data_IF_352955416965
#
_entry.id   IF_352955416965
#
_cell.length_a   1.000
_cell.length_b   1.000
_cell.length_c   1.000
_cell.angle_alpha   90.00
_cell.angle_beta   90.00
_cell.angle_gamma   90.00
#
_symmetry.space_group_name_H-M   'P 1'
#
loop_
_entity.id
_entity.type
_entity.pdbx_description
1 polymer ?
#
# COMPACT_ATOMS: atom_id res chain seq x y z
N UNK A 1 -6.44 -38.95 4.23
CA UNK A 1 -6.17 -37.69 2.78
C UNK A 1 -4.73 -37.67 2.34
N UNK A 2 -3.78 -37.68 1.61
CA UNK A 2 -2.93 -37.12 1.25
C UNK A 2 -2.46 -35.57 1.45
N UNK A 3 -1.92 -35.67 2.47
CA UNK A 3 -0.85 -34.14 2.41
C UNK A 3 -0.66 -33.39 1.49
N UNK A 4 -1.07 -32.33 0.81
CA UNK A 4 -0.29 -31.28 -0.03
C UNK A 4 0.12 -30.05 0.58
N UNK A 5 1.48 -29.97 0.09
CA UNK A 5 2.33 -28.89 0.63
C UNK A 5 2.44 -27.41 -0.47
N UNK A 6 1.60 -26.30 -0.04
CA UNK A 6 2.16 -25.54 -1.72
C UNK A 6 3.11 -24.54 -0.95
N UNK A 7 4.24 -24.36 -2.10
CA UNK A 7 5.27 -23.45 -2.01
C UNK A 7 5.12 -22.42 -2.73
N UNK A 8 5.84 -21.37 -1.97
CA UNK A 8 5.36 -20.26 -2.22
C UNK A 8 6.85 -18.87 -2.02
N UNK A 9 7.11 -18.05 -3.23
CA UNK A 9 8.04 -17.06 -3.47
C UNK A 9 7.61 -15.94 -3.37
N UNK A 10 7.92 -14.95 -2.68
CA UNK A 10 7.51 -13.59 -2.33
C UNK A 10 5.79 -13.35 -2.13
N UNK A 11 5.25 -14.54 -1.38
CA UNK A 11 3.88 -14.33 -1.41
C UNK A 11 3.12 -15.16 -2.71
N UNK A 12 4.08 -15.06 -3.70
CA UNK A 12 3.53 -15.81 -4.75
C UNK A 12 3.38 -17.69 -5.05
N UNK A 13 2.57 -17.91 -5.15
CA UNK A 13 2.52 -19.95 -5.26
C UNK A 13 3.28 -20.05 -6.43
N UNK A 14 4.26 -21.33 -6.34
CA UNK A 14 4.84 -21.57 -7.28
C UNK A 14 5.39 -23.07 -7.35
N UNK A 15 3.96 -23.81 -6.83
CA UNK A 15 3.99 -25.47 -7.37
C UNK A 15 3.39 -25.56 -5.39
N UNK A 16 2.90 -26.94 -6.07
CA UNK A 16 2.67 -28.20 -4.98
C UNK A 16 3.75 -29.54 -4.44
N UNK A 17 3.46 -29.97 -3.48
CA UNK A 17 4.04 -31.64 -3.33
C UNK A 17 3.00 -32.28 -2.48
N UNK A 18 2.20 -33.94 -2.86
CA UNK A 18 1.20 -33.96 -2.84
C UNK A 18 2.00 -36.08 -2.70
N UNK A 19 1.42 -36.43 -1.34
CA UNK A 19 2.91 -37.11 -1.26
C UNK A 19 3.99 -37.66 -1.70
N UNK A 20 4.76 -36.73 -1.87
CA UNK A 20 6.22 -36.01 -2.57
C UNK A 20 6.55 -36.74 -4.05
N UNK A 21 5.29 -35.97 -4.58
CA UNK A 21 5.31 -35.89 -5.91
C UNK A 21 5.08 -34.35 -6.17
N UNK A 22 6.06 -33.76 -6.48
CA UNK A 22 6.23 -32.54 -7.14
C UNK A 22 5.54 -32.00 -8.24
N UNK A 23 4.79 -31.02 -8.31
CA UNK A 23 4.80 -30.03 -9.47
C UNK A 23 4.75 -28.90 -9.05
N UNK A 24 5.33 -27.91 -10.14
CA UNK A 24 5.83 -26.56 -10.68
C UNK A 24 4.68 -25.99 -11.15
N UNK A 25 4.64 -24.68 -11.34
CA UNK A 25 3.33 -23.78 -11.51
C UNK A 25 4.35 -22.90 -12.58
N UNK A 26 3.43 -22.96 -13.34
CA UNK A 26 4.20 -21.73 -14.60
C UNK A 26 2.73 -21.02 -14.83
N UNK A 27 3.10 -19.45 -14.69
CA UNK A 27 2.66 -18.75 -14.70
C UNK A 27 2.00 -17.85 -15.78
N UNK A 28 1.12 -17.04 -15.86
CA UNK A 28 1.13 -15.71 -16.90
C UNK A 28 1.58 -14.84 -16.29
N UNK A 29 1.34 -12.79 -16.58
CA UNK A 29 1.78 -12.27 -16.00
C UNK A 29 0.64 -11.77 -15.01
N UNK A 30 -0.81 -11.96 -14.88
CA UNK A 30 -1.68 -12.20 -13.89
C UNK A 30 -1.67 -12.98 -13.28
N UNK A 31 -0.39 -14.38 -13.16
CA UNK A 31 -0.60 -15.18 -12.30
C UNK A 31 -1.41 -16.63 -12.69
N UNK A 32 -2.36 -16.58 -13.41
CA UNK A 32 -2.87 -17.79 -14.05
C UNK A 32 -1.84 -18.71 -14.40
N UNK A 33 -2.46 -20.14 -13.72
CA UNK A 33 -1.36 -21.03 -13.79
C UNK A 33 -1.15 -21.50 -15.76
N UNK A 34 -0.48 -21.03 -16.73
CA UNK A 34 -0.55 -21.66 -17.82
C UNK A 34 -0.28 -23.07 -17.99
N UNK A 35 0.70 -23.88 -16.95
CA UNK A 35 1.86 -25.22 -17.51
C UNK A 35 2.13 -25.69 -16.40
N UNK A 36 1.98 -26.83 -15.74
CA UNK A 36 2.47 -27.91 -14.70
C UNK A 36 3.76 -28.62 -15.20
N UNK A 37 4.70 -28.42 -14.66
CA UNK A 37 5.90 -29.78 -14.60
C UNK A 37 6.23 -30.32 -13.51
N UNK A 38 6.99 -31.48 -13.76
CA UNK A 38 7.53 -32.31 -12.88
C UNK A 38 8.70 -31.50 -12.24
N UNK A 39 9.40 -32.69 -11.39
CA UNK A 39 10.75 -31.93 -10.66
C UNK A 39 12.10 -31.95 -11.79
N UNK A 40 11.52 -32.80 -12.45
CA UNK A 40 12.48 -32.43 -13.59
C UNK A 40 12.57 -32.02 -15.32
N UNK A 41 12.04 -30.78 -14.95
CA UNK A 41 10.84 -29.43 -15.96
C UNK A 41 10.23 -30.63 -17.01
N UNK A 42 9.58 -31.74 -16.99
CA UNK A 42 8.68 -32.48 -18.24
C UNK A 42 7.47 -31.78 -17.71
N UNK A 43 6.92 -31.54 -19.21
CA UNK A 43 5.32 -30.60 -18.98
C UNK A 43 4.55 -32.24 -18.53
N UNK A 44 3.30 -31.63 -17.38
CA UNK A 44 2.52 -32.63 -17.46
C UNK A 44 1.29 -32.01 -17.55
N UNK A 45 0.63 -30.78 -17.74
CA UNK A 45 -0.16 -30.00 -18.59
C UNK A 45 0.44 -28.87 -18.50
N UNK A 46 -0.94 -27.91 -20.07
CA UNK A 46 -0.87 -26.96 -20.47
C UNK A 46 -2.44 -26.57 -20.60
N UNK A 47 -2.34 -25.31 -19.81
CA UNK A 47 -3.64 -24.48 -20.30
C UNK A 47 -4.11 -23.19 -20.46
N UNK A 48 -5.08 -22.99 -21.24
CA UNK A 48 -5.70 -21.69 -21.77
C UNK A 48 -6.81 -21.12 -20.76
N UNK A 49 -6.92 -20.11 -20.52
CA UNK A 49 -8.12 -19.55 -20.11
C UNK A 49 -8.89 -18.59 -20.67
N UNK A 50 -10.07 -18.18 -20.58
CA UNK A 50 -11.00 -17.47 -21.12
C UNK A 50 -10.04 -15.87 -20.05
N UNK A 51 -10.87 -14.50 -20.42
CA UNK A 51 -10.41 -13.47 -19.93
C UNK A 51 -11.09 -13.64 -18.85
N UNK A 52 -12.33 -14.10 -18.13
CA UNK A 52 -13.07 -14.21 -16.90
C UNK A 52 -12.99 -15.39 -16.10
N UNK A 53 -11.20 -15.96 -16.08
CA UNK A 53 -11.43 -17.54 -15.79
C UNK A 53 -11.71 -18.57 -16.09
N UNK A 54 -12.77 -18.88 -17.03
CA UNK A 54 -13.09 -20.09 -17.05
C UNK A 54 -11.74 -20.69 -17.88
N UNK A 55 -12.00 -22.28 -18.08
CA UNK A 55 -10.70 -22.74 -18.72
C UNK A 55 -11.48 -22.73 -20.01
N UNK A 56 -10.86 -22.35 -20.97
CA UNK A 56 -10.52 -22.35 -22.56
C UNK A 56 -10.20 -23.36 -23.00
N UNK A 57 -8.96 -24.10 -22.62
CA UNK A 57 -8.65 -25.75 -22.98
C UNK A 57 -7.04 -26.08 -21.91
N UNK A 58 -7.25 -27.41 -22.25
CA UNK A 58 -6.06 -28.30 -21.15
C UNK A 58 -5.23 -29.14 -22.15
N UNK A 59 -4.14 -29.13 -22.20
CA UNK A 59 -3.31 -30.70 -22.61
C UNK A 59 -2.82 -31.33 -21.21
N UNK A 60 -2.94 -32.50 -21.91
CA UNK A 60 -2.27 -33.01 -20.73
C UNK A 60 -3.14 -34.02 -20.01
N UNK A 61 -2.89 -35.45 -19.22
CA UNK A 61 -3.01 -35.70 -18.11
C UNK A 61 -2.89 -35.98 -16.82
N UNK A 62 -2.35 -35.05 -16.39
CA UNK A 62 -1.71 -34.76 -15.01
C UNK A 62 -2.60 -34.65 -14.09
N UNK A 63 -2.97 -34.28 -12.59
CA UNK A 63 -3.88 -33.58 -12.41
C UNK A 63 -3.94 -32.50 -11.99
N UNK A 64 -5.01 -31.95 -12.01
CA UNK A 64 -5.62 -30.38 -11.89
C UNK A 64 -4.49 -29.91 -11.13
N UNK A 65 -4.29 -28.72 -10.81
CA UNK A 65 -4.06 -27.94 -9.47
C UNK A 65 -5.30 -27.36 -8.72
N UNK A 66 -5.14 -27.51 -7.56
CA UNK A 66 -6.41 -26.57 -7.36
C UNK A 66 -6.48 -24.71 -6.96
N UNK A 67 -5.04 -24.40 -7.73
CA UNK A 67 -4.98 -22.79 -7.76
C UNK A 67 -4.19 -22.80 -9.48
N UNK A 68 -5.28 -22.33 -10.47
CA UNK A 68 -5.25 -22.42 -11.55
C UNK A 68 -5.33 -20.79 -12.08
N UNK A 69 -6.59 -20.12 -12.33
CA UNK A 69 -6.65 -18.22 -13.25
C UNK A 69 -6.36 -18.27 -12.06
N UNK A 70 -5.49 -17.03 -11.89
CA UNK A 70 -5.13 -16.28 -10.91
C UNK A 70 -4.18 -17.35 -9.92
N UNK A 71 -4.26 -18.31 -9.82
CA UNK A 71 -3.97 -19.04 -8.95
C UNK A 71 -2.76 -19.03 -8.19
N UNK A 72 -1.66 -18.55 -8.68
CA UNK A 72 -0.62 -17.83 -7.66
C UNK A 72 -0.66 -16.78 -6.67
N UNK A 73 -2.06 -16.38 -6.37
CA UNK A 73 -2.44 -15.40 -5.72
C UNK A 73 -3.12 -15.79 -4.33
N UNK A 74 -2.96 -17.23 -4.62
CA UNK A 74 -4.03 -17.97 -3.43
C UNK A 74 -5.53 -17.86 -3.93
N UNK A 75 -6.34 -17.52 -5.01
CA UNK A 75 -7.24 -18.00 -5.50
C UNK A 75 -7.57 -19.04 -6.02
N UNK A 76 -8.12 -20.21 -5.16
CA UNK A 76 -8.51 -21.33 -5.68
C UNK A 76 -9.51 -21.86 -5.87
N UNK A 77 -9.55 -22.52 -6.37
CA UNK A 77 -10.43 -23.60 -7.38
C UNK A 77 -11.70 -23.79 -6.21
N UNK A 78 -13.11 -24.58 -6.29
CA UNK A 78 -13.76 -24.50 -5.39
C UNK A 78 -14.37 -26.02 -6.08
N UNK A 79 -15.06 -25.76 -7.12
CA UNK A 79 -15.86 -27.12 -7.87
C UNK A 79 -16.85 -26.77 -8.34
N UNK A 80 -17.66 -25.97 -7.55
CA UNK A 80 -19.02 -25.02 -7.69
C UNK A 80 -19.44 -24.62 -8.67
N UNK A 81 -20.26 -25.14 -9.50
CA UNK A 81 -21.21 -23.98 -10.40
C UNK A 81 -21.53 -22.44 -9.77
N UNK A 82 -21.32 -21.63 -10.67
CA UNK A 82 -21.52 -20.01 -10.36
C UNK A 82 -20.48 -19.34 -9.29
N UNK A 83 -19.73 -20.67 -8.94
CA UNK A 83 -18.48 -20.17 -7.49
C UNK A 83 -17.34 -20.75 -7.56
N UNK A 84 -17.20 -20.75 -9.17
CA UNK A 84 -15.57 -21.44 -9.63
C UNK A 84 -14.19 -21.27 -8.67
N UNK A 85 -14.32 -20.08 -8.26
CA UNK A 85 -12.92 -19.44 -7.78
C UNK A 85 -13.34 -18.76 -6.10
N UNK A 86 -12.64 -19.04 -5.42
CA UNK A 86 -12.50 -18.76 -3.68
C UNK A 86 -11.26 -17.74 -3.61
N UNK A 87 -11.85 -16.52 -3.33
CA UNK A 87 -10.89 -15.21 -3.73
C UNK A 87 -10.99 -14.71 -2.04
N UNK A 88 -11.01 -15.53 -1.03
CA UNK A 88 -10.65 -15.08 0.45
C UNK A 88 -12.09 -14.01 1.06
N UNK A 89 -12.36 -12.88 1.05
CA UNK A 89 -13.75 -12.77 1.18
C UNK A 89 -14.92 -12.99 0.52
N UNK A 90 -14.71 -13.43 -1.19
CA UNK A 90 -15.83 -13.48 -1.76
C UNK A 90 -15.41 -15.31 -2.64
N UNK A 91 -16.39 -15.72 -3.28
CA UNK A 91 -16.40 -16.50 -4.56
C UNK A 91 -16.77 -15.61 -5.80
N UNK A 92 -16.14 -16.13 -6.90
CA UNK A 92 -16.26 -15.36 -8.10
C UNK A 92 -16.97 -16.59 -9.01
N UNK A 93 -17.90 -16.33 -9.44
CA UNK A 93 -18.37 -17.44 -10.46
C UNK A 93 -17.81 -17.08 -12.26
N UNK A 94 -16.82 -17.44 -12.92
CA UNK A 94 -16.33 -17.50 -13.57
C UNK A 94 -17.13 -17.43 -14.75
N UNK A 95 -18.14 -18.12 -14.96
CA UNK A 95 -19.46 -18.68 -16.06
C UNK A 95 -19.89 -17.53 -16.91
N UNK A 96 -20.77 -17.17 -14.76
CA UNK A 96 -21.21 -15.33 -14.98
C UNK A 96 -20.58 -13.96 -14.98
N UNK A 97 -19.26 -14.11 -14.75
CA UNK A 97 -17.91 -13.20 -14.82
C UNK A 97 -18.42 -11.98 -13.86
N UNK A 98 -18.99 -12.68 -12.77
CA UNK A 98 -19.50 -11.85 -11.41
C UNK A 98 -18.87 -12.72 -10.56
N UNK A 99 -18.74 -11.51 -9.44
CA UNK A 99 -18.19 -12.18 -7.60
C UNK A 99 -20.28 -12.74 -7.31
N UNK A 100 -20.18 -13.61 -6.42
CA UNK A 100 -21.43 -14.29 -5.83
C UNK A 100 -22.11 -13.59 -4.75
N UNK A 101 -21.45 -12.38 -4.09
CA UNK A 101 -21.85 -11.83 -2.55
C UNK A 101 -21.59 -9.83 -3.09
N UNK A 102 -22.22 -9.52 -3.08
CA UNK A 102 -22.21 -7.89 -2.68
C UNK A 102 -20.77 -7.46 -2.55
N UNK A 103 -20.46 -6.67 -3.33
CA UNK A 103 -18.65 -5.74 -2.70
C UNK A 103 -18.87 -5.35 -1.22
N UNK A 104 -18.11 -5.34 -0.53
CA UNK A 104 -17.82 -4.55 0.51
C UNK A 104 -17.51 -3.14 0.25
N UNK A 105 -17.08 -2.89 -0.68
CA UNK A 105 -16.91 -1.63 -0.87
C UNK A 105 -18.11 -0.87 -1.86
N UNK A 106 -19.37 -1.71 -2.08
CA UNK A 106 -20.22 -0.99 -2.49
C UNK A 106 -21.08 0.42 -1.55
N UNK A 107 -21.20 1.05 -1.90
CA UNK A 107 -21.84 1.99 -3.65
C UNK A 107 -20.63 2.15 -3.90
N UNK A 108 -19.64 2.31 -3.89
CA UNK A 108 -18.44 3.09 -4.29
C UNK A 108 -18.34 2.51 -5.82
N UNK A 109 -17.85 1.17 -5.59
CA UNK A 109 -18.18 0.49 -6.64
C UNK A 109 -19.14 -0.61 -7.37
N UNK A 110 -19.34 -1.47 -8.41
CA UNK A 110 -20.79 -2.14 -8.80
C UNK A 110 -20.67 -3.50 -7.77
N UNK A 111 -21.69 -3.88 -7.40
CA UNK A 111 -21.83 -4.68 -6.33
C UNK A 111 -21.46 -6.22 -6.74
N UNK A 112 -21.42 -6.33 -7.93
CA UNK A 112 -21.01 -7.48 -8.30
C UNK A 112 -19.77 -7.65 -9.30
N UNK A 113 -19.32 -6.62 -10.08
CA UNK A 113 -18.51 -6.47 -11.19
C UNK A 113 -16.98 -6.91 -10.36
N UNK A 114 -16.69 -7.79 -11.61
CA UNK A 114 -15.25 -8.09 -11.28
C UNK A 114 -13.94 -7.56 -12.31
N UNK A 115 -13.31 -6.24 -11.34
CA UNK A 115 -12.17 -6.13 -11.88
C UNK A 115 -12.15 -4.69 -13.15
N UNK A 116 -13.13 -3.90 -12.80
CA UNK A 116 -14.13 -2.86 -13.40
C UNK A 116 -13.84 -3.68 -15.33
N UNK A 117 -14.69 -4.46 -15.55
CA UNK A 117 -14.49 -4.92 -16.21
C UNK A 117 -13.42 -5.57 -17.09
N UNK A 118 -12.09 -5.21 -16.76
CA UNK A 118 -10.79 -5.52 -17.52
C UNK A 118 -9.96 -6.35 -16.52
N UNK A 119 -10.13 -7.79 -16.88
CA UNK A 119 -9.49 -9.22 -16.76
C UNK A 119 -8.44 -9.61 -17.21
N UNK A 120 -7.79 -8.97 -18.61
CA UNK A 120 -6.59 -9.20 -18.76
C UNK A 120 -5.66 -8.64 -18.93
N UNK A 121 -5.99 -7.41 -17.94
CA UNK A 121 -4.49 -6.43 -17.50
C UNK A 121 -4.74 -6.38 -15.55
N UNK A 122 -6.11 -6.53 -15.03
CA UNK A 122 -6.21 -6.80 -13.37
C UNK A 122 -6.92 -8.09 -12.86
N UNK A 123 -6.62 -8.24 -11.83
CA UNK A 123 -7.07 -9.55 -10.76
C UNK A 123 -7.48 -9.00 -9.33
N UNK A 124 -8.25 -9.44 -9.09
CA UNK A 124 -8.72 -9.28 -7.59
C UNK A 124 -8.02 -10.52 -6.68
N UNK A 125 -7.36 -11.02 -5.83
CA UNK A 125 -6.66 -11.97 -4.93
C UNK A 125 -7.39 -11.71 -3.87
N UNK A 126 -7.98 -10.73 -3.49
CA UNK A 126 -8.58 -10.75 -2.29
C UNK A 126 -9.82 -10.59 -1.86
N UNK A 127 -10.46 -10.74 -2.99
CA UNK A 127 -12.17 -10.35 -3.53
C UNK A 127 -12.78 -9.17 -2.58
N UNK A 128 -12.02 -7.98 -2.72
CA UNK A 128 -11.75 -6.71 -2.37
C UNK A 128 -12.01 -5.24 -3.42
N UNK A 129 -11.05 -6.13 -4.29
CA UNK A 129 -10.75 -4.99 -5.41
C UNK A 129 -10.58 -3.63 -5.03
N UNK A 130 -9.16 -3.60 -4.60
CA UNK A 130 -7.79 -3.75 -4.79
C UNK A 130 -7.18 -4.54 -3.26
N UNK A 131 -5.93 -4.65 -3.61
CA UNK A 131 -5.28 -5.68 -2.31
C UNK A 131 -4.88 -4.55 -1.03
N UNK A 132 -5.38 -3.69 -0.82
CA UNK A 132 -5.22 -2.84 0.04
C UNK A 132 -6.18 -2.61 0.49
N UNK A 133 -6.99 -2.72 2.32
CA UNK A 133 -8.07 -2.30 2.89
C UNK A 133 -7.73 -0.78 3.01
N UNK A 134 -7.81 0.22 1.95
CA UNK A 134 -7.36 1.35 2.03
C UNK A 134 -7.75 2.18 3.31
N UNK A 135 -7.45 3.41 3.78
CA UNK A 135 -7.64 4.23 4.54
C UNK A 135 -8.99 4.54 4.62
N UNK A 136 -9.60 4.79 5.72
CA UNK A 136 -11.60 5.11 5.78
C UNK A 136 -11.24 7.03 6.23
N UNK A 137 -12.32 7.63 5.80
CA UNK A 137 -12.15 8.63 5.78
C UNK A 137 -13.99 9.35 6.51
N UNK A 138 -13.71 9.92 7.48
CA UNK A 138 -14.30 10.93 8.64
C UNK A 138 -14.29 12.11 8.04
N UNK A 139 -15.18 13.11 7.95
CA UNK A 139 -15.42 14.25 7.41
C UNK A 139 -15.28 14.94 6.04
N UNK A 140 -15.04 15.89 5.32
CA UNK A 140 -15.21 16.36 3.79
C UNK A 140 -13.69 16.90 4.16
N UNK A 141 -13.08 15.80 2.92
CA UNK A 141 -11.46 16.38 3.18
C UNK A 141 -11.10 17.59 1.36
N UNK A 142 -12.15 18.22 1.26
CA UNK A 142 -11.86 19.15 0.33
C UNK A 142 -11.14 20.50 1.12
N UNK A 143 -10.14 21.00 0.61
CA UNK A 143 -9.98 22.20 0.88
C UNK A 143 -8.39 22.66 0.13
N UNK A 144 -8.37 24.12 0.09
CA UNK A 144 -7.27 24.52 -0.69
C UNK A 144 -7.43 24.47 -1.98
N UNK A 145 -6.46 23.82 -2.99
CA UNK A 145 -6.19 22.97 -4.46
C UNK A 145 -6.96 21.49 -4.07
N UNK A 146 -7.51 20.93 -3.65
CA UNK A 146 -7.83 19.40 -3.07
C UNK A 146 -9.58 19.11 -3.00
N UNK A 147 -9.80 18.52 -4.35
CA UNK A 147 -11.89 18.13 -3.68
C UNK A 147 -11.34 16.76 -3.13
N UNK A 148 -12.17 16.71 -2.40
CA UNK A 148 -12.56 15.25 -1.38
C UNK A 148 -11.85 13.91 -2.05
N UNK A 149 -12.20 14.01 -3.69
CA UNK A 149 -12.05 12.63 -4.61
C UNK A 149 -10.41 13.14 -4.10
N UNK A 150 -10.25 14.27 -5.04
CA UNK A 150 -8.83 14.18 -4.87
C UNK A 150 -7.68 13.90 -4.05
N UNK A 151 -8.09 14.37 -2.85
CA UNK A 151 -6.98 14.02 -1.40
C UNK A 151 -7.61 12.55 -1.12
N UNK A 152 -8.33 12.17 -1.20
CA UNK A 152 -8.82 10.38 -0.95
C UNK A 152 -7.68 9.48 -1.56
N UNK A 153 -7.34 9.94 -3.31
CA UNK A 153 -7.13 9.23 -4.55
C UNK A 153 -5.32 9.69 -3.80
N UNK A 154 -4.85 10.83 -3.40
CA UNK A 154 -3.66 11.31 -3.02
C UNK A 154 -2.87 9.96 -1.63
N UNK A 155 -4.08 10.15 -1.04
CA UNK A 155 -4.02 8.80 0.41
C UNK A 155 -3.68 7.70 -0.08
N UNK A 156 -4.32 7.59 -1.05
CA UNK A 156 -4.69 5.94 -1.79
C UNK A 156 -3.27 5.28 -2.11
N UNK A 157 -2.77 6.75 -3.53
CA UNK A 157 -1.25 6.25 -3.64
C UNK A 157 -0.44 6.35 -3.12
N UNK A 158 -0.42 7.22 -1.58
CA UNK A 158 0.49 7.02 -0.73
C UNK A 158 0.77 5.74 -0.50
N UNK A 159 -0.94 4.92 -0.17
CA UNK A 159 -0.42 3.87 1.04
C UNK A 159 0.07 2.59 -0.10
N UNK A 160 -0.69 2.78 -1.65
CA UNK A 160 -0.08 2.04 -2.80
C UNK A 160 1.25 1.74 -2.79
N UNK A 161 2.09 2.73 -2.68
CA UNK A 161 3.87 3.31 -2.55
C UNK A 161 4.13 2.26 -1.52
N UNK A 162 3.58 2.60 0.10
CA UNK A 162 3.87 2.39 1.21
C UNK A 162 3.83 0.81 0.92
N UNK A 163 3.08 0.34 0.95
CA UNK A 163 2.30 -1.43 0.91
C UNK A 163 3.56 -1.83 -0.47
N UNK A 164 4.12 -1.42 -1.08
CA UNK A 164 5.03 -2.08 -2.01
C UNK A 164 6.58 -2.42 -1.67
N UNK A 165 6.67 -1.17 -0.44
CA UNK A 165 8.47 -1.43 -0.14
C UNK A 165 8.41 -2.66 0.31
N UNK A 166 9.42 -3.48 -0.11
CA UNK A 166 10.66 -4.31 0.46
C UNK A 166 11.26 -3.86 1.61
N UNK A 167 11.95 -4.35 2.53
CA UNK A 167 12.66 -4.46 3.57
C UNK A 167 13.90 -5.38 2.85
N UNK A 168 15.45 -5.03 3.17
CA UNK A 168 16.10 -3.76 2.67
C UNK A 168 15.42 -3.54 0.63
N UNK A 169 15.46 -2.42 0.84
CA UNK A 169 15.63 -1.62 -0.70
C UNK A 169 16.20 -0.61 -1.12
N UNK A 170 16.42 -0.07 -2.09
CA UNK A 170 17.24 1.00 -2.87
C UNK A 170 16.58 2.25 -2.45
N UNK A 171 15.16 2.07 -2.64
CA UNK A 171 14.18 3.25 -1.59
C UNK A 171 14.47 3.75 -0.34
N UNK A 172 14.42 2.91 0.50
CA UNK A 172 14.75 2.68 2.14
C UNK A 172 16.22 3.61 1.93
N UNK A 173 17.06 3.00 1.61
CA UNK A 173 18.41 3.59 1.15
C UNK A 173 18.67 4.94 1.45
N UNK A 174 17.97 5.45 0.12
CA UNK A 174 17.86 6.87 -0.38
C UNK A 174 17.20 7.62 0.48
N UNK A 175 16.42 6.78 1.13
CA UNK A 175 15.44 7.99 2.01
C UNK A 175 16.28 8.33 3.25
N UNK A 176 16.79 7.04 4.16
CA UNK A 176 17.26 7.21 5.10
C UNK A 176 18.98 8.13 4.63
N UNK A 177 19.64 8.28 3.79
CA UNK A 177 20.63 8.87 3.34
C UNK A 177 20.10 10.21 3.08
N UNK A 178 19.15 10.84 2.37
CA UNK A 178 18.32 12.00 2.25
C UNK A 178 17.97 12.59 3.77
N UNK A 179 17.46 11.76 4.65
CA UNK A 179 17.03 12.01 6.19
C UNK A 179 18.55 12.46 7.19
N UNK A 180 19.73 11.48 6.88
CA UNK A 180 20.78 11.85 7.42
C UNK A 180 21.65 13.24 6.91
N UNK A 181 21.56 13.96 5.85
CA UNK A 181 22.31 14.68 5.04
C UNK A 181 21.54 15.85 5.75
N UNK A 182 19.96 16.17 5.84
CA UNK A 182 19.04 17.09 5.91
C UNK A 182 18.88 16.86 7.92
N UNK A 183 19.62 16.10 8.45
CA UNK A 183 19.83 16.31 10.05
C UNK A 183 20.92 16.70 10.08
N UNK A 184 22.15 16.51 8.92
CA UNK A 184 23.39 17.45 9.24
C UNK A 184 23.65 18.84 8.76
N UNK A 185 22.53 19.17 7.49
CA UNK A 185 22.20 20.43 7.25
C UNK A 185 22.09 21.17 8.67
N UNK A 186 20.55 20.45 9.13
CA UNK A 186 19.75 21.28 10.03
C UNK A 186 21.40 21.88 11.40
N UNK A 187 21.78 20.76 11.88
CA UNK A 187 22.98 20.80 12.81
C UNK A 187 24.11 21.59 12.68
N UNK A 188 24.13 21.99 11.39
CA UNK A 188 24.90 23.38 10.92
C UNK A 188 24.42 24.65 11.52
N UNK A 189 23.08 24.65 11.42
CA UNK A 189 22.92 26.30 11.36
C UNK A 189 21.75 26.36 12.42
N UNK A 190 21.64 25.11 13.27
CA UNK A 190 20.76 25.80 14.54
C UNK A 190 21.15 24.99 15.52
N UNK A 191 20.28 25.45 16.95
CA UNK A 191 20.62 24.50 17.91
C UNK A 191 19.31 24.98 18.77
N UNK A 192 19.07 23.98 19.99
CA UNK A 192 19.42 22.67 20.03
C UNK A 192 19.84 21.60 19.18
N UNK A 193 20.92 21.25 18.65
CA UNK A 193 20.90 19.77 17.65
C UNK A 193 20.04 18.79 17.85
N UNK A 194 19.22 18.24 16.72
CA UNK A 194 18.63 17.18 16.50
C UNK A 194 19.08 15.78 16.30
N UNK A 195 18.41 14.37 16.55
CA UNK A 195 18.96 13.06 16.00
C UNK A 195 17.24 12.51 15.57
N UNK A 196 17.74 12.57 14.97
CA UNK A 196 16.55 11.53 13.85
C UNK A 196 16.87 9.84 13.25
N UNK A 197 16.46 9.12 13.34
CA UNK A 197 16.14 8.30 13.34
C UNK A 197 15.71 8.36 11.73
N UNK A 198 16.23 7.23 11.29
CA UNK A 198 16.22 6.26 9.52
C UNK A 198 14.88 5.82 9.88
N UNK A 199 14.09 5.31 8.69
CA UNK A 199 12.92 5.02 8.69
C UNK A 199 13.62 3.36 8.12
N UNK A 200 13.24 2.71 9.23
CA UNK A 200 13.30 1.44 9.87
C UNK A 200 12.78 0.14 9.65
N UNK A 201 12.99 -0.97 9.57
CA UNK A 201 12.28 -2.36 9.03
C UNK A 201 10.96 -2.02 9.75
N UNK A 202 10.88 -1.80 10.93
CA UNK A 202 9.56 -1.97 11.71
C UNK A 202 8.86 -0.85 11.68
N UNK A 203 9.44 0.34 11.33
CA UNK A 203 8.69 1.66 10.93
C UNK A 203 7.80 1.57 9.67
N UNK A 204 8.65 0.47 8.46
CA UNK A 204 8.03 0.42 7.29
C UNK A 204 7.21 -0.64 7.23
N UNK A 205 6.96 -1.92 8.26
CA UNK A 205 6.00 -2.97 8.79
C UNK A 205 5.03 -1.86 9.29
N UNK A 206 4.76 -0.83 10.13
CA UNK A 206 4.22 -0.46 10.38
C UNK A 206 2.86 0.67 10.04
N UNK A 207 3.52 1.35 9.07
CA UNK A 207 3.37 2.13 7.60
C UNK A 207 2.50 1.53 6.83
N UNK A 208 2.79 0.08 6.18
CA UNK A 208 1.89 -0.53 5.82
C UNK A 208 1.14 -1.51 6.43
N UNK A 209 0.79 -1.74 7.41
CA UNK A 209 0.27 -1.80 8.79
C UNK A 209 -1.41 -1.19 8.43
N UNK A 210 -0.63 0.49 8.79
CA UNK A 210 -1.71 1.38 9.02
C UNK A 210 -2.58 1.31 7.63
N UNK A 211 -1.98 1.03 6.59
CA UNK A 211 -2.22 1.16 5.20
C UNK A 211 -3.12 0.11 4.65
N UNK A 212 -3.38 -1.40 5.21
CA UNK A 212 -3.33 -2.15 5.61
C UNK A 212 -4.67 -2.65 6.54
N UNK A 213 -4.62 -2.26 7.32
CA UNK A 213 -5.72 -2.28 8.49
C UNK A 213 -6.95 -1.64 8.65
N UNK A 214 -7.36 -0.79 7.73
CA UNK A 214 -8.26 0.39 8.04
C UNK A 214 -7.59 1.55 8.97
N UNK A 215 -6.42 2.12 8.09
CA UNK A 215 -6.25 3.32 9.09
C UNK A 215 -7.12 4.65 8.89
N UNK A 216 -7.45 5.23 9.95
CA UNK A 216 -8.77 6.19 9.76
C UNK A 216 -7.98 7.78 9.49
N UNK A 217 -8.31 8.36 8.36
CA UNK A 217 -8.20 9.79 8.33
C UNK A 217 -9.77 10.96 8.23
N UNK A 218 -9.45 11.59 9.75
CA UNK A 218 -10.57 12.27 10.02
C UNK A 218 -10.43 13.94 9.49
N UNK A 219 -11.19 13.94 8.38
CA UNK A 219 -10.97 15.45 7.75
C UNK A 219 -11.98 16.61 8.94
N UNK A 220 -11.57 17.57 8.54
CA UNK A 220 -11.59 18.59 9.46
C UNK A 220 -10.85 19.91 10.16
N UNK A 221 -11.52 20.71 10.83
CA UNK A 221 -11.00 21.71 11.37
C UNK A 221 -10.52 21.25 12.58
N UNK A 222 -9.69 21.05 13.01
CA UNK A 222 -8.79 20.63 14.04
C UNK A 222 -8.77 21.92 14.81
N UNK A 223 -9.19 21.56 16.38
CA UNK A 223 -8.63 22.27 17.73
C UNK A 223 -7.58 22.56 17.76
N UNK A 224 -7.23 23.81 18.15
CA UNK A 224 -5.78 24.62 18.75
C UNK A 224 -5.54 25.14 16.77
N UNK A 225 -6.23 24.81 16.05
CA UNK A 225 -6.20 25.43 14.44
C UNK A 225 -4.74 24.87 13.60
N UNK A 226 -4.37 23.34 13.95
CA UNK A 226 -3.28 22.80 13.88
C UNK A 226 -4.08 22.73 12.30
N UNK A 227 -2.86 22.15 11.17
CA UNK A 227 -3.21 21.84 9.81
C UNK A 227 -3.49 19.59 9.75
N UNK A 228 -2.95 19.58 10.90
CA UNK A 228 -2.65 17.98 11.02
C UNK A 228 -2.11 17.37 12.90
N UNK A 229 -3.27 16.73 12.84
CA UNK A 229 -2.90 15.96 14.26
C UNK A 229 -2.84 14.57 14.41
N UNK A 230 -2.37 14.04 15.49
CA UNK A 230 -2.04 12.53 15.59
C UNK A 230 -2.62 12.28 17.06
N UNK A 231 -3.85 11.82 17.71
CA UNK A 231 -3.84 11.60 18.99
C UNK A 231 -3.40 10.92 19.32
N UNK A 232 -2.98 9.57 19.07
CA UNK A 232 -2.52 8.57 19.75
C UNK A 232 -0.89 8.69 20.06
N UNK A 233 -0.74 9.61 19.74
CA UNK A 233 0.97 9.58 20.15
C UNK A 233 1.29 9.85 21.47
N UNK A 234 2.18 8.73 22.11
CA UNK A 234 2.58 8.81 23.11
C UNK A 234 4.02 9.78 23.21
N UNK A 235 3.53 10.98 23.91
CA UNK A 235 4.52 11.94 23.50
C UNK A 235 6.03 11.76 24.30
N UNK A 236 6.50 10.62 24.99
CA UNK A 236 7.24 10.57 26.14
C UNK A 236 8.53 9.52 25.44
N UNK A 237 8.21 8.83 24.40
CA UNK A 237 9.40 8.14 23.76
C UNK A 237 9.31 7.89 22.31
N UNK A 238 10.43 7.97 21.75
CA UNK A 238 10.31 7.44 19.98
C UNK A 238 10.64 5.52 20.11
N UNK A 239 9.96 5.17 19.92
CA UNK A 239 9.67 3.58 19.58
C UNK A 239 8.90 3.41 18.37
N UNK A 240 8.75 2.51 17.73
CA UNK A 240 8.50 1.76 16.50
C UNK A 240 7.14 1.22 17.09
N UNK A 241 5.97 1.69 16.07
CA UNK A 241 4.59 0.69 16.98
C UNK A 241 4.58 -0.30 16.17
N UNK A 242 3.94 -1.48 16.67
CA UNK A 242 3.41 -2.74 16.10
C UNK A 242 2.03 -2.76 15.71
N UNK A 243 1.06 -1.79 16.23
CA UNK A 243 -0.48 -1.73 15.70
C UNK A 243 -0.91 -0.15 15.41
N UNK A 244 -0.43 0.50 14.12
CA UNK A 244 -1.09 1.76 14.02
C UNK A 244 -2.76 1.85 13.71
N UNK A 245 -3.17 1.74 14.89
CA UNK A 245 -4.81 2.18 14.24
C UNK A 245 -5.09 3.52 14.31
N UNK A 246 -4.41 4.17 14.61
CA UNK A 246 -4.08 5.68 14.93
C UNK A 246 -5.02 6.69 14.10
N UNK A 247 -6.10 7.31 14.62
CA UNK A 247 -6.58 8.00 13.72
C UNK A 247 -5.74 9.29 12.83
N UNK A 248 -5.73 9.84 12.08
CA UNK A 248 -5.05 10.74 11.68
C UNK A 248 -5.99 11.60 11.10
N UNK A 249 -5.97 13.04 12.17
CA UNK A 249 -6.56 14.36 12.07
C UNK A 249 -6.04 15.61 10.79
N UNK A 250 -6.84 15.69 10.05
CA UNK A 250 -6.24 16.52 8.90
C UNK A 250 -7.01 17.92 8.85
N UNK A 251 -6.57 19.54 8.77
CA UNK A 251 -7.36 19.75 8.29
C UNK A 251 -6.98 20.27 6.58
N UNK A 252 -7.90 20.04 5.67
CA UNK A 252 -7.24 20.48 4.45
C UNK A 252 -7.43 21.28 3.81
N UNK A 253 -7.91 22.42 4.38
CA UNK A 253 -8.58 23.87 4.10
C UNK A 253 -7.31 24.95 4.85
N UNK A 254 -6.51 24.08 5.92
CA UNK A 254 -5.55 24.41 6.05
C UNK A 254 -3.66 24.58 5.52
N UNK A 255 -3.02 25.29 5.19
CA UNK A 255 -1.53 25.29 4.51
C UNK A 255 -1.09 24.68 5.51
N UNK A 256 0.03 24.04 6.02
CA UNK A 256 0.65 23.78 7.41
C UNK A 256 2.02 24.87 6.83
N UNK A 257 2.31 25.08 7.95
CA UNK A 257 3.26 26.49 8.30
C UNK A 257 4.56 25.58 7.57
N UNK A 258 4.70 26.59 6.42
CA UNK A 258 6.86 26.16 6.16
C UNK A 258 7.07 26.17 7.55
N UNK A 259 8.25 25.11 7.73
CA UNK A 259 8.59 24.80 8.63
C UNK A 259 10.68 25.37 8.68
N UNK A 260 10.56 25.62 7.49
CA UNK A 260 11.93 26.27 6.99
C UNK A 260 12.10 27.56 5.64
N UNK A 261 11.98 28.60 6.11
CA UNK A 261 12.15 29.70 5.38
C UNK A 261 10.60 30.68 5.30
N UNK A 262 10.73 31.68 5.20
CA UNK A 262 9.09 32.42 5.58
C UNK A 262 8.80 32.71 3.97
N UNK A 263 8.79 31.33 3.17
CA UNK A 263 7.99 31.91 1.52
C UNK A 263 7.16 29.92 1.28
N UNK A 264 6.88 29.23 2.52
CA UNK A 264 6.25 28.13 1.90
C UNK A 264 5.18 27.14 2.62
N UNK A 265 3.83 27.37 1.99
CA UNK A 265 2.88 26.14 2.76
C UNK A 265 3.14 24.95 2.09
N UNK A 266 3.29 24.23 3.59
CA UNK A 266 3.21 22.86 2.92
C UNK A 266 1.93 21.67 2.51
N UNK A 267 1.67 21.83 1.57
CA UNK A 267 0.50 20.84 0.90
C UNK A 267 -0.24 20.02 2.04
N UNK A 268 -1.45 18.99 1.88
CA UNK A 268 -2.26 18.17 3.26
C UNK A 268 -0.99 17.17 2.81
N UNK A 269 -0.72 16.72 1.72
CA UNK A 269 -0.24 15.73 1.50
C UNK A 269 1.18 15.69 2.48
N UNK A 270 2.29 16.37 2.61
CA UNK A 270 3.68 16.55 3.42
C UNK A 270 2.84 16.29 5.22
N UNK A 271 1.89 16.93 5.41
CA UNK A 271 1.20 17.19 6.66
C UNK A 271 0.87 15.46 7.03
N UNK A 272 0.03 14.72 6.12
CA UNK A 272 -0.31 13.31 5.74
C UNK A 272 1.10 12.66 6.67
N UNK A 273 1.77 12.86 5.71
CA UNK A 273 3.40 11.90 6.10
C UNK A 273 4.13 11.96 7.81
N UNK A 274 3.60 13.33 7.86
CA UNK A 274 4.05 13.36 9.38
C UNK A 274 3.54 13.24 10.40
N UNK A 275 1.86 13.28 10.03
CA UNK A 275 0.99 12.65 11.26
C UNK A 275 1.32 11.17 11.49
N UNK A 276 1.62 10.45 10.11
CA UNK A 276 1.59 8.97 10.22
C UNK A 276 3.14 8.46 10.54
N UNK A 277 3.98 9.52 10.34
CA UNK A 277 5.05 9.29 11.10
C UNK A 277 5.23 8.99 12.84
N UNK A 278 4.06 10.10 13.41
CA UNK A 278 3.78 9.67 14.54
C UNK A 278 2.81 8.63 15.03
N UNK A 279 2.04 8.64 14.24
CA UNK A 279 1.07 7.28 14.01
C UNK A 279 2.13 5.70 14.34
N UNK A 280 3.53 5.92 13.37
CA UNK A 280 4.24 4.64 13.78
C UNK A 280 5.25 5.34 15.16
N UNK A 281 4.85 5.92 16.00
CA UNK A 281 6.02 6.46 17.00
C UNK A 281 7.28 7.26 16.98
N UNK A 282 7.34 8.51 15.79
CA UNK A 282 8.25 9.08 15.74
C UNK A 282 7.58 10.77 16.88
N UNK A 283 8.74 10.73 17.46
CA UNK A 283 8.80 12.17 17.96
C UNK A 283 9.21 12.97 17.10
N UNK A 284 8.82 14.28 17.39
CA UNK A 284 9.99 15.58 17.08
C UNK A 284 11.09 15.68 17.28
N UNK A 285 11.54 15.14 18.46
CA UNK A 285 13.14 14.71 19.42
C UNK A 285 13.79 16.92 19.27
N UNK A 286 12.46 17.55 19.47
CA UNK A 286 13.70 19.06 19.79
C UNK A 286 12.39 19.56 20.29
N UNK A 287 12.60 20.54 21.16
CA UNK A 287 11.78 21.16 22.07
C UNK A 287 11.33 22.18 21.05
N UNK A 288 11.69 22.85 19.47
CA UNK A 288 10.78 23.18 18.98
C UNK A 288 10.12 22.73 17.92
N UNK A 289 8.77 22.34 18.23
CA UNK A 289 8.06 22.05 17.38
C UNK A 289 7.98 22.16 15.67
N UNK A 290 8.14 22.92 15.47
CA UNK A 290 8.44 23.28 14.02
C UNK A 290 9.65 22.68 13.69
N UNK A 291 11.02 22.03 13.90
CA UNK A 291 12.08 21.35 13.31
C UNK A 291 12.00 19.81 13.94
N UNK A 292 10.97 19.14 14.23
CA UNK A 292 11.24 17.73 14.62
C UNK A 292 11.45 17.16 13.25
N UNK A 293 11.66 15.61 13.92
CA UNK A 293 12.07 14.82 12.89
C UNK A 293 11.02 13.85 11.70
N UNK A 294 9.56 14.11 12.19
CA UNK A 294 8.35 13.84 11.34
C UNK A 294 8.24 14.96 10.00
N UNK A 295 8.91 16.35 10.66
CA UNK A 295 9.15 16.92 8.87
C UNK A 295 10.28 16.47 7.85
N UNK A 296 11.52 16.25 8.66
CA UNK A 296 12.40 15.58 7.80
C UNK A 296 12.21 14.67 7.02
N UNK A 297 11.43 13.16 8.02
CA UNK A 297 11.10 12.22 7.18
C UNK A 297 9.82 12.44 6.26
N UNK A 298 9.17 13.11 6.80
CA UNK A 298 7.89 13.50 5.44
C UNK A 298 8.61 13.92 4.32
N UNK A 299 9.19 15.48 4.64
CA UNK A 299 10.13 15.84 3.04
C UNK A 299 11.01 14.77 1.90
N UNK A 300 11.63 13.63 2.53
CA UNK A 300 12.62 12.84 2.43
C UNK A 300 11.26 11.41 1.28
N UNK A 301 10.60 11.42 2.02
CA UNK A 301 9.65 10.10 1.68
C UNK A 301 8.67 11.00 0.76
N UNK A 302 8.51 12.19 0.64
CA UNK A 302 7.50 12.99 -0.57
C UNK A 302 8.33 12.97 -1.76
N UNK A 303 9.57 13.41 -1.48
CA UNK A 303 10.83 13.93 -2.81
C UNK A 303 10.65 12.64 -3.44
N UNK A 304 10.80 11.23 -2.90
CA UNK A 304 10.80 9.76 -3.51
C UNK A 304 9.85 9.13 -3.70
N UNK A 305 8.44 9.02 -3.49
CA UNK A 305 7.88 8.46 -3.52
C UNK A 305 6.74 9.51 -4.91
N UNK A 306 6.98 10.46 -4.85
CA UNK A 306 5.96 11.65 -5.69
C UNK A 306 7.49 12.81 -6.25
N UNK A 307 7.96 12.34 -7.28
CA UNK A 307 9.08 12.86 -7.89
C UNK A 307 7.85 14.36 -8.94
N UNK A 308 6.50 13.88 -9.18
CA UNK A 308 5.83 15.12 -10.08
C UNK A 308 5.47 16.29 -9.47
N UNK A 309 5.99 17.07 -9.00
CA UNK A 309 5.86 18.51 -8.82
C UNK A 309 6.27 19.90 -9.87
N UNK A 310 7.21 19.71 -10.97
CA UNK A 310 7.87 20.69 -11.62
C UNK A 310 6.84 21.25 -12.84
N UNK A 311 6.00 20.99 -13.35
CA UNK A 311 5.14 21.49 -14.54
C UNK A 311 4.18 22.18 -14.19
N UNK A 312 3.19 22.41 -13.06
CA UNK A 312 2.10 23.24 -12.50
C UNK A 312 2.56 24.84 -12.14
N UNK A 313 2.49 25.67 -13.54
CA UNK A 313 3.63 26.96 -12.78
C UNK A 313 2.91 28.11 -12.09
N UNK A 314 2.64 27.04 -10.88
CA UNK A 314 2.47 27.67 -9.55
C UNK A 314 4.19 27.85 -8.53
N UNK A 315 4.85 28.68 -8.19
CA UNK A 315 5.98 28.43 -7.17
C UNK A 315 5.22 27.62 -5.99
N UNK A 316 5.17 26.62 -5.87
CA UNK A 316 5.49 25.72 -4.69
C UNK A 316 6.75 25.83 -4.17
N UNK A 317 7.24 26.90 -3.94
CA UNK A 317 8.90 26.94 -3.55
C UNK A 317 9.15 25.93 -2.46
N UNK A 318 10.11 24.99 -2.80
CA UNK A 318 10.41 23.66 -2.58
C UNK A 318 11.45 23.69 -1.61
N UNK A 319 10.88 23.59 -0.17
CA UNK A 319 11.42 23.79 1.20
C UNK A 319 12.20 22.55 1.15
N UNK A 320 12.21 21.66 0.46
CA UNK A 320 13.09 20.16 0.68
C UNK A 320 14.20 20.47 0.42
N UNK A 321 14.52 21.44 -0.81
CA UNK A 321 15.99 21.93 -1.09
C UNK A 321 16.81 22.32 -0.43
N UNK A 322 16.37 23.13 0.49
CA UNK A 322 17.12 24.04 1.58
C UNK A 322 18.11 23.48 2.42
N UNK A 323 17.94 21.94 2.38
CA UNK A 323 18.22 21.21 3.20
C UNK A 323 19.84 20.38 3.11
N UNK A 324 20.36 19.98 1.84
CA UNK A 324 21.16 19.98 1.33
C UNK A 324 22.42 21.20 0.92
#
# INVERSE_FOLDING_TARGET
MPVTSYRTLNGRMRGQTTSGVRTDYLTDALGSVTATVTDSAVVENTYRHKPYGERLSKTGTGVDPRFLWTGDTGSRSTGASHAEQYNRARHYGSEQATWTSVDTLWPSESAYGYVKANPTTKRDPGGMQEEEKPPKFKGNCAGGIYTDASFKTMVYDLCKKINSITYPSSAIFNINKCIKLSVMAHNRKHTPKIECQGITRNRVACLQTWCSKEGIVDCGPIFGGAAGHCPGTPWRYSYDRNNPSDTIEIDPTKKGKAYYSSTGAVGPRSVLIHELMHACGQQHNSSVAALGCPNIQACCIRKWFFPDAISSGYPVMDDCWEMV
#
